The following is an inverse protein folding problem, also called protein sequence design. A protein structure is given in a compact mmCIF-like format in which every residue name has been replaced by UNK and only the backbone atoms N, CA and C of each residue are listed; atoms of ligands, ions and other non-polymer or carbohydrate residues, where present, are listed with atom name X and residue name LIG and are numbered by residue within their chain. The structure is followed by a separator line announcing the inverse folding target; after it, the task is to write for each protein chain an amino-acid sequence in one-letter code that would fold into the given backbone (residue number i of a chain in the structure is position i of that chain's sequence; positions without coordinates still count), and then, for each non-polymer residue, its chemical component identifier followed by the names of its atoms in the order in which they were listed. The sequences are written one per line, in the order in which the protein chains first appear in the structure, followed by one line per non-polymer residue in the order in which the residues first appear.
data_IF_990544598341
#
_entry.id   IF_990544598341
#
_cell.length_a   1.000
_cell.length_b   1.000
_cell.length_c   1.000
_cell.angle_alpha   90.00
_cell.angle_beta   90.00
_cell.angle_gamma   90.00
#
_symmetry.space_group_name_H-M   'P 1'
#
loop_
_entity.id
_entity.type
_entity.pdbx_description
1 polymer ?
#
# COMPACT_ATOMS: atom_id res chain seq x y z
N UNK A 1 23.83 -27.90 28.52
CA UNK A 1 23.21 -28.20 27.69
C UNK A 1 23.11 -26.82 26.80
N UNK A 2 23.41 -25.96 25.95
CA UNK A 2 23.51 -24.81 25.68
C UNK A 2 22.16 -24.81 24.60
N UNK A 3 21.36 -23.89 24.86
CA UNK A 3 20.19 -23.95 24.52
C UNK A 3 20.37 -22.36 23.47
N UNK A 4 21.34 -23.25 22.56
CA UNK A 4 21.07 -22.25 21.06
C UNK A 4 19.90 -22.22 20.62
N UNK A 5 19.50 -20.97 20.75
CA UNK A 5 18.29 -20.83 19.98
C UNK A 5 18.44 -20.71 18.56
N UNK A 6 16.89 -21.17 17.78
CA UNK A 6 17.44 -21.63 16.33
C UNK A 6 17.71 -20.51 15.99
N UNK A 7 18.02 -20.65 14.91
CA UNK A 7 17.63 -18.82 13.59
C UNK A 7 16.73 -18.62 13.44
N UNK A 8 15.51 -19.36 12.98
CA UNK A 8 14.42 -18.94 13.32
C UNK A 8 14.05 -18.51 14.28
N UNK A 9 13.97 -18.85 15.11
CA UNK A 9 13.56 -18.45 16.78
C UNK A 9 13.74 -16.66 16.56
N UNK A 10 15.33 -16.95 16.30
CA UNK A 10 16.12 -15.42 16.80
C UNK A 10 15.54 -14.50 15.52
N UNK A 11 14.84 -14.96 14.06
CA UNK A 11 14.21 -14.44 13.41
C UNK A 11 12.86 -14.12 13.81
N UNK A 12 12.15 -15.00 14.00
CA UNK A 12 10.86 -14.50 14.76
C UNK A 12 10.93 -13.75 15.91
N UNK A 13 11.91 -13.35 16.89
CA UNK A 13 12.05 -12.43 17.63
C UNK A 13 12.80 -11.24 17.74
N UNK A 14 13.16 -11.03 16.37
CA UNK A 14 13.68 -9.50 15.98
C UNK A 14 12.86 -8.90 16.12
N UNK A 15 12.87 -7.55 17.21
CA UNK A 15 12.05 -6.36 16.67
C UNK A 15 12.53 -5.40 16.30
N UNK A 16 12.15 -4.38 15.23
CA UNK A 16 12.85 -3.26 14.56
C UNK A 16 12.84 -2.12 16.05
N UNK A 17 13.82 -1.63 15.82
CA UNK A 17 14.00 -0.39 16.68
C UNK A 17 13.26 0.56 16.50
N UNK A 18 12.19 1.70 17.45
CA UNK A 18 11.36 2.23 17.75
C UNK A 18 11.65 3.31 16.65
N UNK A 19 12.90 3.75 16.85
CA UNK A 19 13.46 5.35 15.74
C UNK A 19 13.73 5.05 14.48
N UNK A 20 14.10 4.26 14.28
CA UNK A 20 14.28 3.33 12.78
C UNK A 20 13.44 2.63 12.30
N UNK A 21 12.14 2.61 12.81
CA UNK A 21 11.18 1.98 12.18
C UNK A 21 9.86 3.58 11.52
N UNK A 22 10.10 4.43 12.99
CA UNK A 22 9.39 5.89 12.90
C UNK A 22 10.45 6.18 11.46
N UNK A 23 11.90 6.40 11.78
CA UNK A 23 12.32 7.33 10.88
C UNK A 23 11.77 5.82 9.23
N UNK A 24 12.09 4.85 9.07
CA UNK A 24 11.50 4.17 7.66
C UNK A 24 9.90 4.94 7.07
N UNK A 25 9.21 4.55 8.28
CA UNK A 25 7.20 4.72 8.28
C UNK A 25 7.19 6.08 7.45
N UNK A 26 7.92 6.93 8.31
CA UNK A 26 7.76 8.23 7.78
C UNK A 26 8.63 9.04 6.52
N UNK A 27 9.79 7.94 6.23
CA UNK A 27 10.18 8.70 4.95
C UNK A 27 9.37 7.65 3.66
N UNK A 28 9.00 6.65 3.92
CA UNK A 28 8.00 5.72 2.48
C UNK A 28 6.64 6.52 2.48
N UNK A 29 5.84 7.36 4.01
CA UNK A 29 4.69 7.46 3.81
C UNK A 29 5.13 8.81 2.78
N UNK A 30 6.39 10.33 3.06
CA UNK A 30 6.65 11.28 2.25
C UNK A 30 6.72 11.39 0.81
N UNK A 31 7.76 10.21 1.04
CA UNK A 31 8.20 9.69 -0.32
C UNK A 31 6.75 9.95 -1.29
N UNK A 32 5.83 8.54 -0.88
CA UNK A 32 4.60 8.26 -1.66
C UNK A 32 4.39 9.82 -1.83
N UNK A 33 4.00 10.69 -0.48
CA UNK A 33 2.95 11.66 -0.63
C UNK A 33 3.52 13.14 -1.50
N UNK A 34 4.49 13.04 -1.42
CA UNK A 34 5.66 14.19 -1.99
C UNK A 34 5.43 13.98 -3.51
N UNK A 35 5.89 12.65 -3.87
CA UNK A 35 6.01 12.21 -4.90
C UNK A 35 4.41 12.36 -5.99
N UNK A 36 3.93 11.31 -5.57
CA UNK A 36 2.48 11.37 -6.10
C UNK A 36 1.49 12.65 -5.99
N UNK A 37 1.55 13.59 -5.41
CA UNK A 37 1.30 14.92 -5.28
C UNK A 37 2.11 15.76 -6.33
N UNK A 38 3.09 16.25 -6.59
CA UNK A 38 3.57 16.35 -7.67
C UNK A 38 3.39 15.92 -8.75
N UNK A 39 3.27 14.67 -8.74
CA UNK A 39 2.71 14.20 -10.50
C UNK A 39 1.20 14.48 -10.45
N UNK A 40 0.33 15.32 -9.73
CA UNK A 40 -0.78 15.70 -9.97
C UNK A 40 -1.01 16.40 -11.25
N UNK A 41 0.56 17.00 -11.35
CA UNK A 41 0.87 18.20 -12.24
C UNK A 41 0.71 18.10 -13.81
N UNK A 42 0.41 16.72 -14.13
CA UNK A 42 1.23 16.09 -15.27
C UNK A 42 -0.24 15.43 -15.47
N UNK A 43 -0.02 15.60 -17.14
CA UNK A 43 -1.16 15.27 -18.31
C UNK A 43 -1.33 13.69 -17.58
N UNK A 44 -0.50 12.62 -17.52
CA UNK A 44 -0.84 11.19 -17.15
C UNK A 44 -1.73 11.15 -15.22
N UNK A 45 -1.30 12.18 -14.74
CA UNK A 45 -2.45 12.29 -13.22
C UNK A 45 -3.38 12.75 -13.51
N UNK A 46 -4.04 14.11 -14.43
CA UNK A 46 -4.97 14.59 -15.27
C UNK A 46 -5.95 13.91 -15.18
N UNK A 47 -5.59 12.21 -16.32
CA UNK A 47 -6.33 11.47 -16.84
C UNK A 47 -7.06 10.89 -15.38
N UNK A 48 -5.90 10.57 -14.15
CA UNK A 48 -6.70 9.29 -13.36
C UNK A 48 -7.25 10.71 -12.25
N UNK A 49 -7.16 11.83 -12.55
CA UNK A 49 -8.19 12.39 -11.42
C UNK A 49 -9.52 12.70 -11.94
N UNK A 50 -9.85 13.26 -13.33
CA UNK A 50 -10.59 13.07 -14.32
C UNK A 50 -11.38 11.37 -14.35
N UNK A 51 -10.38 10.48 -14.28
CA UNK A 51 -11.85 9.16 -14.34
C UNK A 51 -11.65 8.63 -13.03
N UNK A 52 -10.74 9.21 -11.84
CA UNK A 52 -11.56 9.19 -10.72
C UNK A 52 -12.68 9.90 -9.76
N UNK A 53 -12.27 11.59 -9.72
CA UNK A 53 -13.14 12.15 -9.68
C UNK A 53 -14.91 12.26 -10.83
N UNK A 54 -14.40 12.18 -11.84
CA UNK A 54 -15.75 12.12 -12.66
C UNK A 54 -16.76 11.08 -12.20
N UNK A 55 -16.14 9.89 -12.22
CA UNK A 55 -16.93 8.86 -11.82
C UNK A 55 -17.59 8.64 -10.66
N UNK A 56 -17.01 9.53 -9.84
CA UNK A 56 -17.83 9.71 -8.21
C UNK A 56 -18.84 10.76 -8.58
N UNK A 57 -20.26 10.10 -7.75
CA UNK A 57 -21.14 11.24 -7.39
C UNK A 57 -20.95 11.71 -5.93
N UNK A 58 -20.09 11.84 -5.34
CA UNK A 58 -19.23 12.84 -4.25
C UNK A 58 -19.09 14.07 -5.41
N UNK A 59 -17.85 13.87 -6.15
CA UNK A 59 -16.75 14.50 -6.52
C UNK A 59 -16.81 15.33 -7.84
N UNK A 60 -18.00 14.74 -8.60
CA UNK A 60 -17.99 15.02 -9.87
C UNK A 60 -18.63 16.49 -10.49
N UNK A 61 -19.32 16.92 -9.10
CA UNK A 61 -20.10 18.36 -9.45
C UNK A 61 -18.66 19.45 -9.17
N UNK A 62 -17.68 18.72 -8.46
CA UNK A 62 -16.31 19.51 -7.99
C UNK A 62 -15.54 19.96 -9.06
N UNK A 63 -15.60 18.31 -9.69
CA UNK A 63 -14.48 18.80 -10.84
C UNK A 63 -15.03 19.51 -12.10
N UNK A 64 -16.32 19.09 -12.17
CA UNK A 64 -16.55 19.79 -13.23
C UNK A 64 -17.06 21.67 -13.19
N UNK A 65 -17.10 22.13 -12.07
CA UNK A 65 -16.79 23.31 -11.60
C UNK A 65 -15.48 24.04 -11.65
N UNK A 66 -14.59 23.07 -10.83
CA UNK A 66 -13.31 23.63 -11.10
C UNK A 66 -12.04 23.05 -12.16
N UNK A 67 -12.65 22.41 -12.63
CA UNK A 67 -11.60 21.91 -13.77
C UNK A 67 -10.44 20.94 -12.75
N UNK A 68 -10.10 19.81 -13.80
CA UNK A 68 -9.11 19.12 -13.68
C UNK A 68 -7.71 19.00 -13.33
N UNK A 69 -7.28 20.24 -14.17
CA UNK A 69 -6.00 21.32 -13.82
C UNK A 69 -5.89 21.68 -12.67
N UNK A 70 -7.13 22.42 -12.22
CA UNK A 70 -6.81 22.96 -11.07
C UNK A 70 -6.89 22.17 -9.68
N UNK A 71 -7.71 21.14 -9.83
CA UNK A 71 -8.37 20.17 -8.40
C UNK A 71 -6.30 19.45 -8.45
N UNK A 72 -5.66 19.30 -9.89
CA UNK A 72 -4.36 18.34 -10.00
C UNK A 72 -3.86 19.42 -8.71
N UNK A 73 -3.52 20.68 -8.59
CA UNK A 73 -2.85 22.00 -8.27
C UNK A 73 -3.46 21.92 -6.66
N UNK A 74 -4.83 21.59 -6.29
CA UNK A 74 -4.90 21.40 -5.16
C UNK A 74 -4.71 20.26 -4.47
N UNK A 75 -5.17 19.29 -4.99
CA UNK A 75 -4.15 18.38 -4.44
C UNK A 75 -2.89 18.16 -4.14
N UNK A 76 -2.08 18.67 -5.16
CA UNK A 76 -0.44 19.03 -4.68
C UNK A 76 -0.17 19.67 -3.86
N UNK A 77 -0.91 20.58 -3.56
CA UNK A 77 -1.07 21.58 -1.98
C UNK A 77 -1.37 20.63 -1.14
N UNK A 78 -2.15 19.73 -0.88
CA UNK A 78 -2.67 19.11 0.02
C UNK A 78 -1.31 18.34 0.44
N UNK A 79 -0.75 16.98 -0.69
CA UNK A 79 -0.41 15.59 -0.57
C UNK A 79 1.19 16.23 -0.59
N UNK A 80 1.75 17.26 -1.03
CA UNK A 80 3.29 17.94 -1.00
C UNK A 80 3.37 18.36 0.36
N UNK A 81 2.34 18.99 1.14
CA UNK A 81 2.93 19.26 2.38
C UNK A 81 2.68 18.62 3.25
N UNK A 82 1.73 18.01 3.26
CA UNK A 82 1.90 16.30 4.15
C UNK A 82 2.66 15.62 4.23
N UNK A 83 3.53 15.32 3.42
CA UNK A 83 4.47 14.60 3.63
C UNK A 83 5.72 15.51 3.75
N UNK A 84 5.85 16.58 3.47
CA UNK A 84 6.95 17.54 4.00
C UNK A 84 7.05 17.49 5.70
N UNK A 85 5.56 17.69 5.73
CA UNK A 85 5.13 17.72 7.59
C UNK A 85 5.60 16.60 7.84
N UNK A 86 5.39 15.02 7.52
CA UNK A 86 6.22 14.03 8.02
C UNK A 86 7.53 13.62 8.52
N UNK A 87 8.34 14.03 7.47
CA UNK A 87 9.69 14.68 7.52
C UNK A 87 10.21 15.38 8.32
N UNK A 88 9.59 16.76 8.51
CA UNK A 88 9.77 17.36 9.50
C UNK A 88 9.56 17.43 11.06
N UNK A 89 8.52 16.06 10.97
CA UNK A 89 7.95 15.52 11.97
C UNK A 89 8.54 14.55 12.59
N UNK A 90 9.80 14.33 12.28
CA UNK A 90 11.25 13.54 12.90
C UNK A 90 11.95 14.66 14.12
N UNK A 91 12.25 15.90 13.75
CA UNK A 91 12.72 16.71 14.56
C UNK A 91 11.42 17.16 15.10
N UNK A 92 10.80 17.53 14.68
CA UNK A 92 9.64 18.68 15.55
C UNK A 92 8.39 17.76 15.93
N UNK A 93 7.96 17.03 16.44
CA UNK A 93 6.39 16.57 16.72
C UNK A 93 5.27 17.24 16.59
N UNK A 94 4.92 18.70 16.47
CA UNK A 94 3.44 19.05 15.96
C UNK A 94 3.80 19.50 14.69
N UNK A 95 4.68 19.42 13.64
CA UNK A 95 4.31 19.21 12.39
C UNK A 95 4.51 18.12 12.12
N UNK A 96 4.92 16.53 12.59
CA UNK A 96 4.70 15.18 12.41
C UNK A 96 3.25 14.78 12.76
N UNK A 97 2.44 15.41 13.80
CA UNK A 97 0.72 15.35 14.13
C UNK A 97 0.14 15.62 12.80
N UNK A 98 0.38 16.86 12.67
CA UNK A 98 -0.75 17.33 11.57
C UNK A 98 -0.41 16.61 9.79
N UNK A 99 1.18 16.60 9.80
CA UNK A 99 0.99 15.66 8.51
C UNK A 99 0.80 14.26 8.67
N UNK A 100 0.87 13.82 9.50
CA UNK A 100 0.02 12.30 9.84
C UNK A 100 -1.98 12.50 9.74
N UNK A 101 -2.08 13.31 10.08
CA UNK A 101 -3.24 13.73 9.99
C UNK A 101 -4.04 14.06 8.60
N UNK A 102 -3.18 14.84 8.06
CA UNK A 102 -3.31 15.02 6.53
C UNK A 102 -3.01 14.13 5.89
N UNK A 103 -2.19 12.95 6.00
CA UNK A 103 -1.84 11.83 5.39
C UNK A 103 -3.02 10.82 5.55
N UNK A 104 -3.48 10.53 6.93
CA UNK A 104 -4.50 9.58 7.09
C UNK A 104 -6.17 10.50 6.32
N UNK A 105 -6.38 11.53 6.70
CA UNK A 105 -7.69 11.93 5.82
C UNK A 105 -6.82 11.84 4.05
N UNK A 106 -5.87 12.08 3.26
CA UNK A 106 -6.17 11.74 1.98
C UNK A 106 -5.82 10.41 1.74
N UNK A 107 -5.41 9.41 2.25
CA UNK A 107 -5.82 7.92 2.49
C UNK A 107 -7.34 7.45 2.40
N UNK A 108 -8.32 8.06 3.50
CA UNK A 108 -8.89 7.65 3.39
C UNK A 108 -10.08 8.03 2.84
N UNK A 109 -9.77 9.30 2.05
CA UNK A 109 -10.59 9.81 0.67
C UNK A 109 -10.56 9.31 -0.17
N UNK A 110 -9.36 8.89 -0.53
CA UNK A 110 -9.07 7.76 -1.94
C UNK A 110 -9.59 6.26 -1.59
N UNK A 111 -9.73 5.70 0.20
CA UNK A 111 -10.90 4.67 0.49
C UNK A 111 -11.86 4.85 -0.33
N UNK A 112 -12.88 5.93 -0.27
CA UNK A 112 -13.66 5.93 -0.81
C UNK A 112 -14.20 5.68 -1.57
N UNK A 113 -13.23 5.95 -2.79
CA UNK A 113 -13.82 5.88 -4.14
C UNK A 113 -14.19 4.39 -4.24
N UNK A 114 -13.43 3.03 -3.77
CA UNK A 114 -14.41 2.14 -3.47
C UNK A 114 -15.74 1.90 -3.39
N UNK A 115 -16.39 2.67 -2.72
CA UNK A 115 -17.61 2.89 -3.16
C UNK A 115 -18.39 3.43 -3.81
N UNK A 116 -17.63 4.49 -3.82
CA UNK A 116 -18.23 5.84 -5.07
C UNK A 116 -18.17 5.14 -6.30
N UNK A 117 -17.22 4.44 -6.88
CA UNK A 117 -16.95 4.16 -8.09
C UNK A 117 -17.58 3.24 -8.91
N UNK A 118 -18.08 3.12 -10.08
CA UNK A 118 -17.73 2.03 -10.81
C UNK A 118 -17.07 0.84 -11.04
N UNK A 119 -16.35 0.68 -9.65
CA UNK A 119 -15.13 -0.69 -9.35
C UNK A 119 -14.89 -2.03 -10.15
N UNK A 120 -16.64 -2.54 -9.99
CA UNK A 120 -16.59 -4.02 -10.46
C UNK A 120 -16.71 -4.22 -11.62
N UNK A 121 -16.61 -5.38 -12.13
CA UNK A 121 -16.38 -6.25 -13.03
C UNK A 121 -18.04 -6.79 -13.61
N UNK A 122 -18.43 -5.89 -14.38
CA UNK A 122 -20.27 -6.23 -14.71
C UNK A 122 -20.13 -7.38 -15.74
N UNK A 123 -19.44 -7.46 -16.29
CA UNK A 123 -19.15 -8.60 -17.66
C UNK A 123 -19.19 -10.06 -16.78
N UNK A 124 -18.53 -9.72 -15.71
CA UNK A 124 -17.87 -11.62 -14.92
C UNK A 124 -18.53 -11.49 -13.68
N UNK A 125 -20.32 -10.66 -13.45
CA UNK A 125 -21.05 -10.49 -12.41
C UNK A 125 -20.89 -9.75 -11.20
N UNK A 126 -20.48 -8.37 -11.53
CA UNK A 126 -20.34 -7.57 -10.58
C UNK A 126 -19.48 -7.92 -9.33
N UNK A 127 -19.74 -7.16 -8.57
CA UNK A 127 -19.44 -7.23 -6.93
C UNK A 127 -19.15 -8.95 -6.40
N UNK A 128 -18.22 -9.78 -6.34
CA UNK A 128 -16.83 -9.19 -5.59
C UNK A 128 -16.14 -8.89 -6.65
N UNK A 129 -16.10 -8.68 -8.02
CA UNK A 129 -15.24 -9.02 -9.37
C UNK A 129 -15.13 -7.53 -9.31
N UNK A 130 -13.33 -6.82 -8.98
CA UNK A 130 -12.78 -6.15 -8.45
C UNK A 130 -11.86 -5.87 -10.16
N UNK A 131 -11.99 -4.42 -11.18
CA UNK A 131 -11.06 -4.19 -11.89
C UNK A 131 -9.84 -3.53 -11.43
N UNK A 132 -9.93 -2.08 -12.02
CA UNK A 132 -9.23 -0.70 -11.68
C UNK A 132 -9.09 -0.23 -10.01
N UNK A 133 -10.37 -0.73 -9.50
CA UNK A 133 -10.65 -0.97 -7.95
C UNK A 133 -9.31 -1.36 -7.03
N UNK A 134 -8.74 -2.46 -7.14
CA UNK A 134 -7.70 -3.04 -6.64
C UNK A 134 -6.57 -1.99 -6.15
N UNK A 135 -6.30 -1.23 -6.37
CA UNK A 135 -5.28 -0.25 -5.99
C UNK A 135 -5.86 0.49 -4.93
N UNK A 136 -7.19 0.57 -5.08
CA UNK A 136 -7.95 0.99 -3.97
C UNK A 136 -8.06 0.22 -2.71
N UNK A 137 -7.89 -0.98 -2.34
CA UNK A 137 -7.93 -1.89 -1.35
C UNK A 137 -6.78 -1.31 -0.48
N UNK A 138 -5.41 -0.81 -1.25
CA UNK A 138 -4.37 -0.58 -0.78
C UNK A 138 -4.69 0.44 0.64
N UNK A 139 -5.19 1.33 -0.18
CA UNK A 139 -5.26 2.96 1.18
C UNK A 139 -5.96 2.40 2.47
N UNK A 140 -6.34 1.12 2.42
CA UNK A 140 -6.78 1.14 4.03
C UNK A 140 -5.18 0.48 4.89
N UNK A 141 -4.48 -0.02 4.20
CA UNK A 141 -3.21 0.05 4.53
C UNK A 141 -1.81 1.14 4.77
N UNK A 142 -2.28 2.08 3.67
CA UNK A 142 -1.56 3.18 3.57
C UNK A 142 -2.30 4.17 4.44
N UNK A 143 -3.48 4.06 5.20
CA UNK A 143 -3.85 5.01 6.43
C UNK A 143 -3.42 4.37 7.69
N UNK A 144 -3.20 3.17 7.67
CA UNK A 144 -2.50 2.60 8.85
C UNK A 144 -1.14 3.28 9.25
N UNK A 145 -0.04 3.25 8.18
CA UNK A 145 1.00 3.64 8.30
C UNK A 145 1.34 5.09 9.05
N UNK A 146 0.67 6.19 8.43
CA UNK A 146 0.94 7.23 8.96
C UNK A 146 -0.21 7.19 10.94
N UNK A 147 -0.97 6.40 11.00
CA UNK A 147 -1.85 6.40 11.98
C UNK A 147 -1.20 5.59 13.26
N UNK A 148 -0.10 4.75 12.73
CA UNK A 148 0.96 4.16 13.58
C UNK A 148 2.11 5.60 14.24
N UNK A 149 2.62 6.10 13.40
CA UNK A 149 3.18 7.54 13.46
C UNK A 149 2.42 8.14 14.31
N UNK A 150 1.20 8.32 14.12
CA UNK A 150 0.70 9.42 14.57
C UNK A 150 0.60 8.69 16.07
N UNK A 151 0.30 7.80 17.03
CA UNK A 151 0.00 6.82 17.81
C UNK A 151 1.85 7.15 18.75
N UNK A 152 2.78 7.33 18.14
CA UNK A 152 3.87 7.51 18.69
C UNK A 152 4.19 8.50 19.15
N UNK A 153 3.54 9.60 18.21
CA UNK A 153 3.96 10.93 18.58
C UNK A 153 2.51 11.34 19.77
N UNK A 154 1.51 10.47 19.98
CA UNK A 154 0.56 11.01 21.16
C UNK A 154 0.84 10.31 22.11
N UNK A 155 1.97 9.33 22.55
CA UNK A 155 2.36 8.32 23.77
C UNK A 155 3.39 9.16 24.13
N UNK A 156 4.12 10.11 23.57
CA UNK A 156 5.28 10.74 24.02
C UNK A 156 4.78 11.96 24.92
N UNK A 157 3.17 12.29 25.22
CA UNK A 157 2.43 13.14 26.44
C UNK A 157 1.57 12.27 26.86
N UNK A 158 1.14 12.80 28.19
CA UNK A 158 0.52 12.25 29.35
C UNK A 158 -0.76 11.72 28.54
N UNK A 159 -1.07 11.83 27.56
CA UNK A 159 -2.71 11.32 26.71
C UNK A 159 -2.49 10.08 26.39
N UNK A 160 -1.95 8.81 27.39
CA UNK A 160 -1.68 7.38 26.79
C UNK A 160 -2.86 6.93 26.61
N UNK A 161 -4.24 7.27 26.82
CA UNK A 161 -5.32 6.50 26.54
C UNK A 161 -6.12 7.03 24.69
N UNK A 162 -5.78 7.99 24.23
CA UNK A 162 -5.65 8.50 22.90
C UNK A 162 -4.39 7.83 22.09
N UNK A 163 -3.29 7.96 22.73
CA UNK A 163 -2.47 7.08 21.90
C UNK A 163 -2.61 5.55 21.29
N UNK A 164 -2.91 4.67 22.72
CA UNK A 164 -3.55 3.55 22.58
C UNK A 164 -4.31 3.04 21.79
N UNK A 165 -5.34 4.35 21.71
CA UNK A 165 -6.65 3.62 20.29
C UNK A 165 -6.02 3.94 19.37
N UNK A 166 -5.46 5.12 19.07
CA UNK A 166 -4.67 5.18 17.81
C UNK A 166 -3.88 3.96 17.01
N UNK A 167 -3.35 3.78 18.34
CA UNK A 167 -2.27 2.65 18.15
C UNK A 167 -2.99 1.28 17.72
N UNK A 168 -3.94 0.72 18.33
CA UNK A 168 -5.12 -0.07 17.90
C UNK A 168 -5.49 -0.45 16.61
N UNK A 169 -6.08 1.05 16.54
CA UNK A 169 -6.63 1.41 15.04
C UNK A 169 -5.71 1.13 14.07
N UNK A 170 -4.48 1.65 14.53
CA UNK A 170 -3.47 1.35 13.01
C UNK A 170 -3.08 -0.19 12.93
N UNK A 171 -3.25 -0.60 14.06
CA UNK A 171 -2.81 -2.37 13.65
C UNK A 171 -3.65 -2.74 13.07
N UNK A 172 -4.91 -2.71 13.55
CA UNK A 172 -6.04 -3.18 13.20
C UNK A 172 -6.22 -2.94 11.72
N UNK A 173 -6.29 -1.40 11.11
CA UNK A 173 -6.06 -1.37 9.41
C UNK A 173 -4.89 -1.96 8.94
N UNK A 174 -3.71 -2.03 9.93
CA UNK A 174 -2.77 -3.03 8.81
C UNK A 174 -2.91 -4.34 8.65
N UNK A 175 -3.87 -4.75 9.86
CA UNK A 175 -4.20 -5.83 9.62
C UNK A 175 -5.20 -6.37 8.36
N UNK A 176 -6.36 -5.83 8.42
CA UNK A 176 -7.75 -5.38 7.41
C UNK A 176 -7.16 -5.62 6.43
N UNK A 177 -6.21 -4.81 6.28
CA UNK A 177 -5.77 -4.14 4.57
C UNK A 177 -4.76 -4.97 3.95
N UNK A 178 -4.25 -5.45 4.83
CA UNK A 178 -3.53 -7.23 4.85
C UNK A 178 -3.71 -7.66 4.25
N UNK A 179 -5.32 -8.32 4.73
CA UNK A 179 -5.90 -9.18 4.78
C UNK A 179 -6.97 -9.01 3.24
N UNK A 180 -7.29 -7.67 3.32
CA UNK A 180 -8.29 -7.23 1.91
C UNK A 180 -7.09 -7.51 0.61
N UNK A 181 -6.02 -7.09 0.66
CA UNK A 181 -5.24 -6.87 -0.70
C UNK A 181 -4.91 -8.43 -0.63
N UNK A 182 -4.42 -9.19 0.03
CA UNK A 182 -3.96 -10.56 0.06
C UNK A 182 -5.30 -11.51 -0.54
N UNK A 183 -5.75 -11.06 0.38
CA UNK A 183 -7.49 -12.11 0.21
C UNK A 183 -8.10 -12.06 -1.33
N UNK A 184 -8.40 -10.76 -1.51
CA UNK A 184 -9.48 -10.41 -2.59
C UNK A 184 -8.35 -10.31 -3.46
N UNK A 185 -7.08 -9.23 -4.30
CA UNK A 185 -6.34 -9.11 -5.41
C UNK A 185 -5.94 -10.86 -5.54
N UNK A 186 -5.49 -11.71 -4.14
CA UNK A 186 -4.96 -13.09 -4.62
C UNK A 186 -5.91 -13.79 -5.46
N UNK A 187 -7.44 -13.76 -4.99
CA UNK A 187 -8.30 -13.99 -5.36
C UNK A 187 -8.47 -14.10 -6.99
N UNK A 188 -8.57 -12.82 -7.35
CA UNK A 188 -8.53 -12.11 -8.78
C UNK A 188 -7.48 -12.90 -9.51
N UNK A 189 -6.27 -13.41 -8.66
CA UNK A 189 -5.30 -14.35 -9.79
C UNK A 189 -5.91 -15.26 -10.56
N UNK A 190 -7.05 -15.90 -10.54
CA UNK A 190 -7.86 -16.90 -10.44
C UNK A 190 -8.43 -16.87 -11.86
N UNK A 191 -8.32 -15.11 -12.27
CA UNK A 191 -9.02 -15.04 -13.59
C UNK A 191 -8.02 -14.10 -14.58
N UNK A 192 -8.68 -14.36 -15.74
CA UNK A 192 -7.75 -14.28 -17.29
C UNK A 192 -7.47 -12.79 -17.27
N UNK A 193 -8.15 -11.54 -16.82
CA UNK A 193 -7.53 -10.48 -17.32
C UNK A 193 -6.69 -9.85 -16.42
N UNK A 194 -6.61 -10.47 -15.18
CA UNK A 194 -5.83 -10.53 -14.05
C UNK A 194 -4.22 -11.38 -14.91
N UNK A 195 -4.57 -12.20 -15.10
CA UNK A 195 -3.31 -12.91 -15.87
C UNK A 195 -3.07 -12.48 -16.65
N UNK A 196 -3.30 -11.79 -17.40
CA UNK A 196 -3.34 -10.71 -18.69
C UNK A 196 -2.35 -9.62 -18.07
N UNK A 197 -2.86 -9.15 -17.20
CA UNK A 197 -2.61 -7.83 -16.84
C UNK A 197 -1.00 -7.61 -16.21
N UNK A 198 -0.48 -8.69 -15.53
CA UNK A 198 0.63 -8.64 -15.04
C UNK A 198 1.47 -9.06 -15.61
N UNK A 199 1.50 -10.05 -17.25
CA UNK A 199 2.75 -10.73 -17.73
C UNK A 199 3.60 -9.47 -18.08
N UNK A 200 3.16 -7.85 -18.45
CA UNK A 200 4.22 -6.97 -18.92
C UNK A 200 4.85 -7.20 -17.51
N UNK A 201 4.74 -7.19 -16.10
CA UNK A 201 5.69 -7.13 -14.71
C UNK A 201 6.36 -8.11 -14.89
N UNK A 202 5.94 -9.14 -15.08
CA UNK A 202 6.62 -10.56 -14.24
C UNK A 202 7.60 -11.16 -15.98
N UNK A 203 7.18 -10.62 -17.15
CA UNK A 203 8.04 -11.01 -18.09
C UNK A 203 9.39 -10.61 -17.90
N UNK A 204 9.66 -9.50 -17.84
CA UNK A 204 11.04 -8.52 -17.88
C UNK A 204 11.70 -9.01 -16.51
N UNK A 205 11.04 -9.40 -15.68
CA UNK A 205 11.41 -9.64 -14.15
C UNK A 205 12.10 -10.71 -13.74
N UNK A 206 13.43 -11.03 -12.78
CA UNK A 206 14.16 -12.08 -13.34
C UNK A 206 13.71 -12.82 -11.62
N UNK A 207 13.02 -12.36 -10.98
CA UNK A 207 11.95 -13.11 -10.02
C UNK A 207 11.04 -13.89 -10.29
N UNK A 208 10.08 -13.42 -11.36
CA UNK A 208 9.28 -13.82 -11.99
C UNK A 208 8.98 -14.62 -13.59
N UNK A 209 10.11 -14.39 -13.96
CA UNK A 209 10.02 -14.82 -15.86
C UNK A 209 9.83 -15.96 -15.85
N UNK A 210 10.85 -17.04 -14.65
CA UNK A 210 10.69 -18.04 -14.54
C UNK A 210 9.26 -18.92 -14.69
N UNK A 211 8.52 -18.40 -14.22
CA UNK A 211 7.32 -19.02 -13.76
C UNK A 211 6.68 -19.30 -15.16
N UNK A 212 7.12 -18.75 -16.46
CA UNK A 212 6.40 -18.66 -17.75
C UNK A 212 7.29 -19.71 -18.25
N UNK A 213 8.40 -20.19 -17.97
CA UNK A 213 9.26 -21.18 -18.57
C UNK A 213 8.30 -22.75 -18.15
N UNK A 214 7.30 -22.55 -17.14
CA UNK A 214 6.97 -24.06 -16.12
C UNK A 214 5.64 -24.20 -16.50
N UNK A 215 4.85 -22.66 -15.92
CA UNK A 215 3.07 -22.54 -16.62
C UNK A 215 3.09 -21.62 -17.88
N UNK A 216 1.76 -21.73 -18.30
CA UNK A 216 1.23 -20.82 -18.92
C UNK A 216 1.05 -19.36 -18.63
N UNK A 217 0.86 -18.70 -19.07
CA UNK A 217 0.11 -17.14 -18.31
C UNK A 217 -1.24 -16.91 -16.93
N UNK A 218 -1.87 -18.12 -17.73
CA UNK A 218 -3.17 -18.07 -16.35
C UNK A 218 -2.73 -18.94 -15.50
N UNK A 219 -1.44 -19.91 -15.72
CA UNK A 219 -0.76 -21.33 -14.30
C UNK A 219 -0.09 -19.94 -14.20
N UNK A 220 0.98 -19.29 -14.17
CA UNK A 220 1.64 -18.47 -13.37
C UNK A 220 0.52 -17.42 -12.57
N UNK A 221 -0.26 -17.16 -12.94
CA UNK A 221 -1.08 -15.80 -12.23
C UNK A 221 -1.48 -17.27 -11.16
N UNK A 222 -2.31 -18.13 -10.86
CA UNK A 222 -3.09 -18.85 -10.15
C UNK A 222 -1.67 -19.69 -9.24
N UNK A 223 -0.54 -19.75 -9.73
CA UNK A 223 0.38 -19.84 -8.58
C UNK A 223 0.99 -19.09 -7.63
N UNK A 224 1.10 -17.32 -7.71
CA UNK A 224 1.10 -16.56 -7.32
C UNK A 224 -0.24 -16.27 -6.08
N UNK A 225 -1.47 -16.66 -7.00
CA UNK A 225 -2.67 -16.16 -6.07
C UNK A 225 -2.55 -16.99 -4.71
N UNK A 226 -2.25 -18.63 -5.45
CA UNK A 226 -1.53 -19.62 -4.08
C UNK A 226 -0.78 -19.54 -3.10
N UNK A 227 -0.05 -18.78 -3.41
CA UNK A 227 0.92 -18.22 -2.69
C UNK A 227 0.64 -17.08 -1.80
N UNK A 228 0.11 -16.30 -2.10
CA UNK A 228 -0.82 -15.31 -1.36
C UNK A 228 -1.74 -15.42 -0.50
N UNK A 229 -2.26 -16.27 -0.97
CA UNK A 229 -3.36 -16.58 -0.09
C UNK A 229 -2.95 -18.06 1.17
N UNK A 230 -1.70 -18.69 0.65
CA UNK A 230 -0.77 -19.54 1.41
C UNK A 230 -0.13 -18.60 2.76
N UNK A 231 0.06 -17.83 2.35
CA UNK A 231 0.37 -16.80 3.40
C UNK A 231 -0.37 -15.87 4.26
N UNK A 232 -1.66 -15.57 3.61
CA UNK A 232 -2.50 -14.96 4.35
C UNK A 232 -2.98 -16.01 4.94
N UNK A 233 -3.39 -17.40 4.73
CA UNK A 233 -3.76 -18.13 5.94
C UNK A 233 -2.77 -18.07 7.14
N UNK A 234 -1.46 -18.50 6.78
CA UNK A 234 -0.54 -18.10 7.95
C UNK A 234 -0.49 -17.35 8.84
N UNK A 235 -0.75 -15.62 8.01
CA UNK A 235 -1.17 -14.54 8.45
C UNK A 235 -2.21 -14.51 9.88
N UNK A 236 -3.55 -15.48 9.06
CA UNK A 236 -4.85 -15.43 10.19
C UNK A 236 -4.76 -16.55 10.99
N UNK A 237 -3.66 -17.26 11.08
CA UNK A 237 -3.22 -17.90 12.11
C UNK A 237 -2.16 -17.15 13.45
N UNK A 238 -2.26 -15.93 12.76
CA UNK A 238 -1.20 -15.16 14.35
C UNK A 238 -2.12 -15.12 15.89
N UNK A 239 -3.00 -14.93 15.74
CA UNK A 239 -3.73 -15.01 16.96
C UNK A 239 -3.66 -16.44 17.94
N UNK A 240 -3.56 -17.44 17.13
CA UNK A 240 -3.60 -18.71 17.69
C UNK A 240 -2.17 -19.67 17.95
N UNK A 241 -1.42 -18.97 17.07
CA UNK A 241 0.03 -19.03 16.64
C UNK A 241 0.84 -18.18 16.04
N UNK A 242 1.50 -17.56 17.61
CA UNK A 242 2.75 -16.93 16.58
C UNK A 242 3.70 -16.95 15.75
N UNK A 243 4.12 -18.52 15.42
CA UNK A 243 4.99 -18.84 14.42
C UNK A 243 4.57 -18.75 13.28
N UNK A 244 3.08 -19.07 13.03
CA UNK A 244 2.28 -19.64 12.02
C UNK A 244 2.21 -18.18 11.46
N UNK A 245 1.68 -17.33 12.67
CA UNK A 245 1.26 -15.50 11.86
C UNK A 245 2.67 -15.05 11.31
N UNK A 246 3.97 -14.62 12.04
CA UNK A 246 4.84 -14.31 11.47
C UNK A 246 5.57 -15.17 10.36
N UNK A 247 5.62 -16.07 9.92
CA UNK A 247 5.84 -17.11 8.82
C UNK A 247 4.73 -16.13 7.59
N UNK A 248 3.60 -15.93 8.08
CA UNK A 248 2.67 -15.03 7.30
C UNK A 248 3.10 -13.86 6.95
N UNK A 249 3.02 -12.90 8.40
CA UNK A 249 4.23 -11.97 7.82
C UNK A 249 5.57 -11.15 7.25
N UNK A 250 6.01 -12.09 6.95
CA UNK A 250 7.01 -12.86 6.30
C UNK A 250 7.15 -12.66 4.83
N UNK A 251 6.12 -13.54 4.69
CA UNK A 251 5.70 -14.27 3.32
C UNK A 251 5.45 -12.92 2.74
N UNK A 252 4.09 -12.17 3.33
CA UNK A 252 3.44 -11.01 2.96
C UNK A 252 4.36 -10.00 2.34
N UNK A 253 5.36 -9.62 3.43
CA UNK A 253 6.79 -8.66 3.26
C UNK A 253 7.73 -9.41 2.17
N UNK A 254 7.99 -10.47 1.80
CA UNK A 254 8.27 -10.99 0.82
C UNK A 254 7.60 -10.84 -0.95
N UNK A 255 6.23 -11.22 -0.67
CA UNK A 255 5.40 -10.69 -2.22
C UNK A 255 5.44 -9.15 -2.07
N UNK A 256 5.15 -8.41 -1.20
CA UNK A 256 5.36 -6.94 -1.30
C UNK A 256 7.07 -6.61 -2.05
N UNK A 257 7.64 -7.33 -1.42
CA UNK A 257 9.43 -6.94 -1.91
C UNK A 257 9.23 -7.14 -3.77
N UNK A 258 8.73 -8.74 -3.58
CA UNK A 258 8.64 -8.91 -5.16
C UNK A 258 8.11 -8.27 -5.89
N UNK A 259 7.09 -7.47 -5.62
CA UNK A 259 5.94 -6.28 -6.41
C UNK A 259 6.82 -5.17 -6.86
N UNK A 260 8.08 -4.73 -5.52
CA UNK A 260 8.97 -3.70 -5.57
C UNK A 260 9.98 -3.91 -6.16
N UNK A 261 10.66 -5.33 -6.55
CA UNK A 261 11.41 -5.21 -7.60
C UNK A 261 10.54 -4.60 -9.27
N UNK A 262 10.00 -4.87 -9.52
CA UNK A 262 9.15 -4.44 -10.73
C UNK A 262 9.56 -2.82 -11.19
N UNK A 263 9.81 -2.17 -9.95
CA UNK A 263 10.55 -0.70 -10.56
C UNK A 263 11.91 -1.05 -11.06
N UNK A 264 12.70 -1.55 -11.06
CA UNK A 264 14.17 -2.17 -11.61
C UNK A 264 14.17 -2.83 -12.86
N UNK A 265 12.97 -3.63 -13.52
CA UNK A 265 13.19 -4.96 -14.45
C UNK A 265 11.77 -4.11 -15.41
N UNK A 266 10.92 -3.58 -14.80
CA UNK A 266 9.72 -2.63 -15.79
C UNK A 266 10.18 -1.02 -15.85
N UNK A 267 9.87 -0.49 -17.52
CA UNK A 267 10.08 0.71 -17.12
C UNK A 267 8.77 1.46 -16.40
N UNK A 268 9.12 2.16 -15.34
CA UNK A 268 8.12 2.50 -13.77
C UNK A 268 7.98 4.15 -14.08
N UNK A 269 8.89 4.97 -15.26
CA UNK A 269 8.28 6.19 -16.02
C UNK A 269 8.17 6.11 -17.41
N UNK A 270 7.27 7.70 -17.31
CA UNK A 270 6.52 7.44 -18.90
C UNK A 270 8.04 7.72 -20.44
N UNK A 271 7.45 6.56 -20.96
CA UNK A 271 8.38 6.63 -21.94
C UNK A 271 8.80 7.66 -23.13
N UNK A 272 7.48 8.47 -22.76
CA UNK A 272 7.91 9.90 -23.52
C UNK A 272 8.26 11.09 -22.61
N UNK A 273 8.62 10.55 -21.70
CA UNK A 273 9.79 11.27 -20.69
C UNK A 273 10.60 10.75 -19.62
N UNK A 274 10.88 11.70 -18.46
CA UNK A 274 12.00 11.47 -17.83
C UNK A 274 12.03 11.23 -16.76
N UNK A 275 12.54 10.69 -15.68
CA UNK A 275 12.54 10.15 -14.43
C UNK A 275 12.80 11.93 -13.45
N UNK A 276 11.85 11.57 -12.73
CA UNK A 276 10.90 10.99 -11.84
C UNK A 276 9.50 11.09 -12.53
N UNK A 277 9.20 11.50 -13.63
CA UNK A 277 7.43 11.31 -13.67
C UNK A 277 7.04 10.05 -13.84
N UNK A 278 6.60 9.20 -12.80
CA UNK A 278 6.00 7.42 -13.21
C UNK A 278 4.70 7.80 -13.96
N UNK A 279 5.06 6.31 -14.41
CA UNK A 279 3.45 6.03 -15.56
C UNK A 279 2.83 4.97 -13.83
N UNK A 280 1.69 4.82 -15.06
CA UNK A 280 0.70 4.01 -13.95
C UNK A 280 1.25 2.52 -13.45
N UNK A 281 2.33 2.02 -13.64
CA UNK A 281 2.76 0.89 -12.88
C UNK A 281 3.84 1.51 -11.86
N UNK A 282 4.79 2.78 -12.25
CA UNK A 282 5.40 3.58 -11.71
C UNK A 282 4.46 3.57 -9.79
N UNK A 283 3.67 4.07 -9.99
CA UNK A 283 2.68 4.32 -8.87
C UNK A 283 2.23 3.31 -8.60
N UNK A 284 1.67 2.27 -9.08
CA UNK A 284 0.96 1.00 -8.47
C UNK A 284 2.38 0.29 -7.50
N UNK A 285 3.73 0.48 -8.19
CA UNK A 285 4.76 -0.29 -7.09
C UNK A 285 5.35 0.80 -6.32
N UNK A 286 5.21 2.18 -6.06
CA UNK A 286 5.17 2.99 -4.97
C UNK A 286 4.43 2.29 -3.86
N UNK A 287 2.85 2.23 -4.53
CA UNK A 287 2.06 1.90 -3.02
C UNK A 287 2.26 0.51 -2.18
N UNK A 288 2.75 -0.35 -3.11
CA UNK A 288 3.45 -1.46 -2.40
C UNK A 288 4.80 -1.40 -1.38
N UNK A 289 5.17 -0.32 -1.46
CA UNK A 289 5.97 0.19 0.22
C UNK A 289 5.36 0.02 0.98
N UNK A 290 4.20 0.69 1.12
CA UNK A 290 3.43 1.17 2.18
C UNK A 290 2.57 -0.52 2.79
N UNK A 291 2.32 -1.88 1.83
CA UNK A 291 1.99 -2.68 2.37
C UNK A 291 3.71 -3.47 3.12
N UNK A 292 4.34 -3.18 2.57
CA UNK A 292 5.34 -4.02 3.03
C UNK A 292 5.87 -3.18 4.48
N UNK A 293 5.56 -2.01 4.35
CA UNK A 293 5.57 -1.15 6.01
C UNK A 293 4.24 -1.28 6.97
N UNK A 294 3.45 -2.16 6.27
CA UNK A 294 2.10 -2.51 7.10
C UNK A 294 2.22 -3.67 7.53
N UNK A 295 3.31 -4.43 7.07
CA UNK A 295 3.56 -5.86 7.57
C UNK A 295 4.77 -5.95 8.22
N UNK A 296 5.24 -4.40 8.45
CA UNK A 296 6.60 -4.13 9.58
C UNK A 296 6.36 -3.88 10.59
N UNK A 297 5.11 -3.05 10.87
CA UNK A 297 4.17 -2.54 11.57
C UNK A 297 3.81 -3.97 12.25
N UNK A 298 3.08 -5.09 12.06
CA UNK A 298 2.56 -6.44 11.96
C UNK A 298 3.13 -7.00 12.78
N UNK A 299 4.66 -7.39 11.89
CA UNK A 299 6.18 -7.88 12.45
C UNK A 299 6.55 -7.16 13.57
N UNK A 300 6.44 -5.65 13.91
CA UNK A 300 6.91 -5.54 15.43
C UNK A 300 6.17 -5.61 16.35
N UNK A 301 4.41 -5.80 16.56
CA UNK A 301 3.80 -5.62 17.48
C UNK A 301 3.15 -7.29 18.03
N UNK A 302 3.58 -7.90 16.97
CA UNK A 302 3.00 -9.42 17.46
C UNK A 302 4.18 -10.32 17.53
#
# INVERSE_FOLDING_TARGET
MNNEVSTIERAINFRPSDSKLMIYLSAVTALYLIWVGLLKLSPPEHQQIEFWLGNSPLFDGLLTTIGTPTIGVLMALFEVPAGLLILLGLNNRKLGIIGCLMAMAIFALNFLYLFTNPVWVDALGGFPIIGSGQNLLKYLSMFAVPAYILSQYLQEKENCSNALLVRKLAIFCCFAGIVLVMGWIGWMKFYEFEAKGIVRLMEPNIFFNWTYAIWSVQGASNFIGIVEWAFLALLLCLPFNRLLGTLGVIGIALTAFGTLTFMFSTPGWNPDSFFPLLNRTGVFVLKDQLLLAAAIILWREY
#
